data_IF_733679406228
#
_entry.id   IF_733679406228
#
_cell.length_a   1.000
_cell.length_b   1.000
_cell.length_c   1.000
_cell.angle_alpha   90.00
_cell.angle_beta   90.00
_cell.angle_gamma   90.00
#
_symmetry.space_group_name_H-M   'P 1'
#
loop_
_entity.id
_entity.type
_entity.pdbx_description
1 polymer ?
#
# COMPACT_ATOMS: atom_id res chain seq x y z
N UNK A 1 6.11 -16.53 -11.37
CA UNK A 1 6.30 -15.23 -10.80
C UNK A 1 5.01 -15.37 -10.19
N UNK A 2 4.93 -15.46 -8.63
CA UNK A 2 3.48 -14.81 -8.31
C UNK A 2 3.77 -13.09 -8.18
N UNK A 3 2.38 -12.51 -8.40
CA UNK A 3 2.07 -11.31 -8.27
C UNK A 3 3.28 -10.58 -7.15
N UNK A 4 3.39 -10.98 -5.35
CA UNK A 4 3.83 -10.65 -4.87
C UNK A 4 5.42 -10.48 -5.11
N UNK A 5 5.98 -11.42 -5.44
CA UNK A 5 7.17 -11.65 -6.39
C UNK A 5 7.31 -10.26 -7.57
N UNK A 6 6.98 -10.25 -8.27
CA UNK A 6 7.03 -8.95 -9.20
C UNK A 6 6.83 -7.66 -8.18
N UNK A 7 5.58 -7.81 -7.76
CA UNK A 7 6.22 -5.97 -6.88
C UNK A 7 7.04 -6.27 -5.59
N UNK A 8 7.54 -7.18 -5.46
CA UNK A 8 8.83 -7.06 -4.56
C UNK A 8 10.31 -6.49 -5.44
N UNK A 9 10.03 -7.18 -6.59
CA UNK A 9 11.26 -6.80 -7.19
C UNK A 9 11.28 -5.16 -8.00
N UNK A 10 10.16 -4.56 -7.27
CA UNK A 10 10.36 -3.28 -8.02
C UNK A 10 10.24 -2.05 -6.67
N UNK A 11 10.45 -2.71 -5.99
CA UNK A 11 10.25 -1.79 -4.47
C UNK A 11 11.73 -2.18 -3.65
N UNK A 12 12.58 -0.68 -3.47
CA UNK A 12 13.41 -1.19 -3.06
C UNK A 12 13.05 -0.78 -0.69
N UNK A 13 14.47 -1.61 -0.48
CA UNK A 13 14.42 -1.74 0.93
C UNK A 13 14.12 -0.71 1.87
N UNK A 14 13.40 -0.61 2.70
CA UNK A 14 13.11 0.79 3.60
C UNK A 14 12.07 1.79 3.01
N UNK A 15 11.45 1.36 1.74
CA UNK A 15 11.00 2.59 1.24
C UNK A 15 9.58 2.71 2.14
N UNK A 16 8.92 4.25 1.89
CA UNK A 16 7.59 4.12 2.59
C UNK A 16 6.57 3.95 1.11
N UNK A 17 5.56 3.35 1.17
CA UNK A 17 4.77 2.37 0.46
C UNK A 17 3.45 2.62 0.93
N UNK A 18 2.45 3.52 -0.25
CA UNK A 18 1.26 3.46 -0.32
C UNK A 18 0.83 2.48 -1.00
N UNK A 19 -0.30 1.67 -0.58
CA UNK A 19 -1.30 0.57 -1.32
C UNK A 19 -2.40 0.83 -1.37
N UNK A 20 -3.14 1.66 -2.98
CA UNK A 20 -4.76 1.98 -2.99
C UNK A 20 -5.45 0.73 -2.95
N UNK A 21 -6.25 0.19 -2.29
CA UNK A 21 -7.40 -0.47 -2.17
C UNK A 21 -6.27 -2.17 -1.53
N UNK A 22 -5.84 -2.06 -0.32
CA UNK A 22 -4.72 -2.81 0.03
C UNK A 22 -5.43 -3.83 0.67
N UNK A 23 -6.49 -4.12 0.35
CA UNK A 23 -7.44 -5.58 0.77
C UNK A 23 -7.05 -6.10 2.01
N UNK A 24 -6.95 -7.07 2.70
CA UNK A 24 -6.82 -7.34 3.85
C UNK A 24 -5.03 -7.00 4.27
N UNK A 25 -4.84 -6.38 3.44
CA UNK A 25 -3.29 -6.24 3.98
C UNK A 25 -2.37 -7.32 3.48
N UNK A 26 -2.70 -8.51 3.26
CA UNK A 26 -1.18 -9.60 2.89
C UNK A 26 -0.21 -8.93 2.31
N UNK A 27 -0.58 -8.49 1.20
CA UNK A 27 0.84 -7.81 0.08
C UNK A 27 1.51 -6.91 1.10
N UNK A 28 1.01 -5.72 1.51
CA UNK A 28 1.68 -5.19 2.58
C UNK A 28 2.71 -5.27 3.73
N UNK A 29 1.86 -6.30 4.31
CA UNK A 29 2.35 -7.43 5.21
C UNK A 29 3.98 -8.03 5.30
N UNK A 30 3.61 -8.74 3.75
CA UNK A 30 5.06 -9.63 3.04
C UNK A 30 6.09 -8.37 2.63
N UNK A 31 5.51 -7.31 2.26
CA UNK A 31 6.77 -6.41 1.87
C UNK A 31 7.60 -5.82 3.34
N UNK A 32 6.66 -5.65 4.25
CA UNK A 32 6.79 -5.53 5.65
C UNK A 32 7.94 -6.06 5.75
N UNK A 33 7.69 -7.48 6.06
CA UNK A 33 8.44 -8.49 6.68
C UNK A 33 9.98 -9.02 5.89
N UNK A 34 9.74 -8.42 4.46
CA UNK A 34 11.03 -8.85 3.52
C UNK A 34 11.56 -7.65 3.20
N UNK A 35 10.99 -6.69 3.19
CA UNK A 35 11.82 -5.48 2.53
C UNK A 35 11.99 -4.38 3.79
N UNK A 36 11.34 -4.32 4.83
CA UNK A 36 11.41 -3.62 5.89
C UNK A 36 10.97 -2.10 5.92
N UNK A 37 9.84 -1.87 4.60
CA UNK A 37 9.02 -1.06 4.02
C UNK A 37 8.27 -0.62 5.50
N UNK A 38 8.25 0.98 5.27
CA UNK A 38 7.07 1.61 5.97
C UNK A 38 6.06 1.67 5.50
N UNK A 39 4.84 0.68 5.64
CA UNK A 39 3.32 0.72 4.80
C UNK A 39 2.41 1.19 5.58
N UNK A 40 1.72 1.98 4.59
CA UNK A 40 -0.07 2.56 4.77
C UNK A 40 -0.79 2.01 3.74
N UNK A 41 -2.01 1.19 3.99
CA UNK A 41 -3.18 0.40 3.06
C UNK A 41 -4.32 1.91 3.28
N UNK A 42 -4.57 2.11 1.73
CA UNK A 42 -6.07 2.25 1.89
C UNK A 42 -7.13 1.12 1.27
N UNK A 43 -8.51 1.31 2.27
CA UNK A 43 -9.23 -0.05 1.96
C UNK A 43 -10.68 0.85 2.58
N UNK A 44 -12.07 0.11 2.17
CA UNK A 44 -13.18 1.17 1.87
C UNK A 44 -13.92 -0.54 2.75
N UNK A 45 -13.45 -1.58 2.93
CA UNK A 45 -14.34 -2.35 3.07
C UNK A 45 -13.82 -2.59 4.76
N UNK A 46 -15.03 -2.82 5.48
CA UNK A 46 -14.38 -3.32 7.41
C UNK A 46 -13.58 -4.05 7.72
N UNK A 47 -14.47 -4.98 6.57
CA UNK A 47 -13.82 -6.46 6.84
C UNK A 47 -12.23 -6.62 7.02
N UNK A 48 -11.82 -6.34 5.72
CA UNK A 48 -10.09 -5.90 5.07
C UNK A 48 -9.90 -4.96 5.96
N UNK A 49 -10.37 -3.55 6.49
CA UNK A 49 -9.93 -2.95 7.29
C UNK A 49 -9.13 -3.55 8.69
N UNK A 50 -10.25 -4.49 9.41
CA UNK A 50 -10.15 -5.21 10.71
C UNK A 50 -9.06 -6.42 10.61
N UNK A 51 -8.80 -6.98 9.19
CA UNK A 51 -7.38 -8.04 8.94
C UNK A 51 -6.42 -7.02 9.05
N UNK A 52 -6.45 -6.03 8.39
CA UNK A 52 -5.44 -5.35 8.23
C UNK A 52 -4.60 -4.68 9.81
N UNK A 53 -5.82 -4.14 10.49
CA UNK A 53 -5.19 -4.60 12.03
C UNK A 53 -5.00 -5.19 13.16
N UNK A 54 -5.45 -6.41 12.50
CA UNK A 54 -4.70 -7.37 13.20
C UNK A 54 -3.58 -7.91 12.67
N UNK A 55 -3.25 -7.97 11.74
CA UNK A 55 -1.95 -7.94 11.26
C UNK A 55 -0.38 -6.67 11.63
N UNK A 56 -0.84 -5.86 12.04
CA UNK A 56 -0.27 -4.78 12.20
C UNK A 56 -0.02 -3.96 11.34
N UNK A 57 -1.01 -3.66 10.14
CA UNK A 57 -0.76 -2.99 9.09
C UNK A 57 -1.75 -1.79 9.26
N UNK A 58 -0.86 -0.30 8.82
CA UNK A 58 -1.61 0.79 9.15
C UNK A 58 -2.28 0.84 7.98
N UNK A 59 -4.11 1.42 8.14
CA UNK A 59 -4.79 1.24 7.40
C UNK A 59 -5.68 2.56 7.69
N UNK A 60 -5.75 3.58 6.23
CA UNK A 60 -7.12 4.22 6.08
C UNK A 60 -8.59 3.92 5.53
N UNK A 61 -9.82 4.27 6.25
CA UNK A 61 -10.62 3.97 5.73
C UNK A 61 -10.86 5.18 4.79
N UNK A 62 -10.94 4.33 3.41
CA UNK A 62 -11.12 5.95 2.30
C UNK A 62 -11.67 4.88 0.96
N UNK A 63 -12.62 6.07 0.10
CA UNK A 63 -12.59 5.49 -0.71
C UNK A 63 -12.25 5.96 -1.93
N UNK A 64 -11.23 5.31 -2.80
CA UNK A 64 -9.88 5.84 -3.63
C UNK A 64 -11.02 7.07 -4.93
N UNK A 65 -12.28 6.26 -4.81
CA UNK A 65 -12.71 7.33 -6.11
C UNK A 65 -13.44 8.80 -5.93
N UNK A 66 -13.44 9.13 -4.14
CA UNK A 66 -13.59 10.09 -3.85
C UNK A 66 -12.23 10.98 -3.81
N UNK A 67 -11.25 10.72 -3.81
CA UNK A 67 -10.26 11.25 -4.11
C UNK A 67 -8.78 10.85 -2.99
N UNK A 68 -7.76 11.98 -2.95
CA UNK A 68 -7.00 10.96 -1.88
C UNK A 68 -6.69 12.21 -1.18
N UNK A 69 -7.40 12.60 -0.02
CA UNK A 69 -7.34 14.07 0.58
C UNK A 69 -6.63 13.95 1.93
N UNK A 70 -6.76 12.66 2.33
CA UNK A 70 -6.30 12.29 3.62
C UNK A 70 -4.74 12.28 4.40
N UNK A 71 -3.80 12.62 2.96
CA UNK A 71 -2.50 12.13 3.42
C UNK A 71 -1.83 13.59 3.83
N UNK A 72 -2.12 14.44 3.43
CA UNK A 72 -1.61 16.18 4.44
C UNK A 72 -0.63 16.08 3.51
N UNK A 73 0.85 16.69 4.20
CA UNK A 73 1.92 16.56 3.33
C UNK A 73 2.43 14.99 3.27
N UNK A 74 2.03 14.16 3.64
CA UNK A 74 2.99 13.38 3.54
C UNK A 74 3.27 12.96 1.81
N UNK A 75 4.87 12.02 1.66
CA UNK A 75 5.28 11.69 0.68
C UNK A 75 5.34 9.98 0.54
N UNK A 76 5.75 9.45 -0.76
CA UNK A 76 5.49 7.80 -0.52
C UNK A 76 6.90 8.20 -1.47
N UNK A 77 7.64 7.16 -1.42
CA UNK A 77 8.41 6.50 -2.34
C UNK A 77 8.07 5.50 -3.60
N UNK A 78 7.06 5.04 -2.67
CA UNK A 78 6.36 4.12 -3.58
C UNK A 78 4.39 3.98 -3.84
N UNK A 79 3.83 4.13 -4.89
CA UNK A 79 2.20 3.99 -4.16
C UNK A 79 1.97 2.51 -5.27
N UNK A 80 1.81 1.60 -4.56
CA UNK A 80 0.82 0.70 -5.81
C UNK A 80 -0.60 0.30 -5.56
N UNK A 81 -0.78 -0.35 -6.18
CA UNK A 81 -2.61 -0.93 -6.38
C UNK A 81 -2.37 -2.34 -6.49
N UNK A 82 -2.03 -2.81 -5.55
CA UNK A 82 -1.88 -4.30 -5.55
C UNK A 82 -3.10 -5.19 -6.33
N UNK A 83 -4.75 -4.98 -5.84
CA UNK A 83 -5.67 -5.28 -6.48
C UNK A 83 -4.77 -5.69 -8.30
N UNK A 84 -5.03 -4.73 -8.37
CA UNK A 84 -4.94 -4.44 -10.13
C UNK A 84 -3.13 -4.46 -10.67
N UNK A 85 -2.62 -4.89 -9.94
CA UNK A 85 -0.92 -4.84 -9.96
C UNK A 85 -0.15 -4.04 -10.71
N UNK A 86 -0.34 -2.97 -10.03
CA UNK A 86 0.64 -1.34 -10.72
C UNK A 86 1.26 -1.02 -9.84
N UNK A 87 2.76 -0.95 -9.95
CA UNK A 87 3.53 0.20 -9.01
C UNK A 87 3.65 1.01 -9.72
N UNK A 88 3.72 2.58 -9.13
CA UNK A 88 4.03 4.05 -9.38
C UNK A 88 5.17 4.10 -8.83
N UNK A 89 6.35 4.38 -8.95
CA UNK A 89 7.54 5.28 -8.17
C UNK A 89 7.43 6.46 -8.67
N UNK A 90 8.03 7.40 -7.66
CA UNK A 90 7.95 8.95 -7.66
C UNK A 90 6.85 9.42 -8.01
N UNK A 91 6.03 8.96 -6.76
CA UNK A 91 4.18 9.54 -7.06
C UNK A 91 4.13 10.97 -6.84
N UNK A 92 4.98 11.62 -6.69
CA UNK A 92 5.31 13.59 -6.94
C UNK A 92 4.93 13.77 -7.97
N UNK A 93 5.09 12.93 -9.09
CA UNK A 93 4.96 13.33 -10.47
C UNK A 93 3.69 12.61 -10.83
N UNK A 94 3.51 11.33 -10.71
CA UNK A 94 2.03 10.68 -11.06
C UNK A 94 0.82 11.26 -10.39
N UNK A 95 0.97 11.82 -9.30
CA UNK A 95 -0.19 12.34 -7.98
C UNK A 95 0.18 13.85 -8.51
#
# INVERSE_FOLDING_TARGET
>A
MDTTEVIKNWINKKSEVLDLGCGNGEILKILRNDLDVTALGVEIDNHNINECIKSGINVIQQNIDEGLTNFGNKSFDVVIMSQTIQVLKDPKKAL
#
